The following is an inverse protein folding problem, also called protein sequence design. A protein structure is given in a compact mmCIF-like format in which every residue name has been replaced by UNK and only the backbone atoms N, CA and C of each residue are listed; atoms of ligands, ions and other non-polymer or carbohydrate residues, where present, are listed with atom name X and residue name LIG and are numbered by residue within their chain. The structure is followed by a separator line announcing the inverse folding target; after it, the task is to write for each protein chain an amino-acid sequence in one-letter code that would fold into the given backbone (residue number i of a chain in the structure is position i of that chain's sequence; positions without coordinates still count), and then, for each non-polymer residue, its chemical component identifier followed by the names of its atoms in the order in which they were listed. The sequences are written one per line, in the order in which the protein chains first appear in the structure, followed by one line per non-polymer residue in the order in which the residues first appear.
data_IF_304250777434
#
_entry.id   IF_304250777434
#
_cell.length_a   1.000
_cell.length_b   1.000
_cell.length_c   1.000
_cell.angle_alpha   90.00
_cell.angle_beta   90.00
_cell.angle_gamma   90.00
#
_symmetry.space_group_name_H-M   'P 1'
#
loop_
_entity.id
_entity.type
_entity.pdbx_description
1 polymer ?
#
# COMPACT_ATOMS: atom_id res chain seq x y z
N UNK A 1 5.13 19.82 -7.26
CA UNK A 1 6.07 18.66 -7.21
C UNK A 1 6.43 18.32 -8.41
N UNK A 2 7.42 17.17 -8.48
CA UNK A 2 8.15 17.05 -10.21
C UNK A 2 7.65 15.26 -10.40
N UNK A 3 8.44 14.84 -11.38
CA UNK A 3 8.45 13.88 -11.63
C UNK A 3 9.07 12.98 -10.59
N UNK A 4 8.69 11.81 -10.04
CA UNK A 4 9.95 10.33 -9.50
C UNK A 4 9.93 9.13 -9.96
N UNK A 5 10.53 8.11 -9.44
CA UNK A 5 10.93 7.07 -10.25
C UNK A 5 10.63 6.34 -8.55
N UNK A 6 10.54 4.88 -8.80
CA UNK A 6 10.22 4.06 -7.87
C UNK A 6 10.67 2.79 -7.82
N UNK A 7 11.23 2.05 -6.91
CA UNK A 7 11.72 0.40 -6.79
C UNK A 7 10.49 -0.19 -5.97
N UNK A 8 9.93 -1.22 -6.62
CA UNK A 8 8.92 -2.37 -5.64
C UNK A 8 9.35 -3.50 -5.60
N UNK A 9 9.88 -4.55 -4.27
CA UNK A 9 10.01 -5.45 -4.28
C UNK A 9 8.92 -6.13 -3.52
N UNK A 10 7.90 -6.80 -3.92
CA UNK A 10 7.07 -7.76 -3.51
C UNK A 10 7.08 -9.13 -3.17
N UNK A 11 7.50 -10.16 -1.52
CA UNK A 11 8.13 -11.07 -1.55
C UNK A 11 6.18 -12.09 -0.89
N UNK A 12 6.37 -13.14 -1.03
CA UNK A 12 5.31 -13.65 -0.20
C UNK A 12 6.05 -14.40 0.72
N UNK A 13 5.81 -14.07 2.01
CA UNK A 13 5.98 -14.73 2.80
C UNK A 13 5.40 -15.89 4.02
N UNK A 14 6.11 -16.84 4.15
CA UNK A 14 5.07 -18.20 4.87
C UNK A 14 4.22 -19.11 3.60
N UNK A 15 4.80 -19.36 2.17
CA UNK A 15 4.10 -19.91 1.75
C UNK A 15 2.58 -18.88 0.90
N UNK A 16 2.79 -17.62 0.61
CA UNK A 16 2.17 -17.02 0.64
C UNK A 16 0.88 -16.46 1.52
N UNK A 17 1.12 -16.64 2.88
CA UNK A 17 -0.10 -16.08 4.06
C UNK A 17 -0.21 -14.58 3.80
N UNK A 18 0.87 -14.33 3.74
CA UNK A 18 1.54 -12.70 3.51
C UNK A 18 2.50 -12.14 2.64
N UNK A 19 2.38 -11.37 2.19
CA UNK A 19 3.00 -10.09 1.33
C UNK A 19 3.75 -9.37 1.63
N UNK A 20 5.32 -9.09 1.40
CA UNK A 20 6.12 -7.99 2.40
C UNK A 20 6.34 -7.27 1.24
N UNK A 21 5.69 -6.27 0.89
CA UNK A 21 6.17 -5.36 -0.08
C UNK A 21 7.17 -4.25 0.51
N UNK A 22 8.72 -3.84 -0.06
CA UNK A 22 9.80 -3.00 -0.09
C UNK A 22 9.47 -1.72 -1.35
N UNK A 23 8.91 -0.84 -0.95
CA UNK A 23 8.86 0.82 -1.71
C UNK A 23 9.63 1.28 -1.45
N UNK A 24 10.56 1.89 -2.47
CA UNK A 24 11.09 3.07 -2.50
C UNK A 24 11.59 4.12 -3.92
N UNK A 25 10.91 5.39 -3.33
CA UNK A 25 11.16 6.26 -4.32
C UNK A 25 11.97 7.26 -3.79
N UNK A 26 12.43 7.81 -5.41
CA UNK A 26 13.59 8.46 -5.43
C UNK A 26 13.21 9.96 -6.27
N UNK A 27 13.67 10.69 -6.14
CA UNK A 27 13.83 12.36 -6.81
C UNK A 27 14.97 12.61 -7.41
N UNK A 28 15.55 12.92 -8.28
CA UNK A 28 16.70 13.62 -8.31
C UNK A 28 17.80 12.66 -7.97
N UNK A 29 17.97 11.18 -7.78
CA UNK A 29 18.58 10.16 -7.40
C UNK A 29 18.44 10.14 -6.05
N UNK A 30 17.47 10.79 -5.21
CA UNK A 30 18.11 10.52 -4.11
C UNK A 30 16.72 9.96 -3.37
N UNK A 31 16.61 9.19 -2.25
CA UNK A 31 15.19 8.30 -1.74
C UNK A 31 14.59 9.66 -0.82
N UNK A 32 13.32 9.65 -1.82
CA UNK A 32 12.50 10.63 -0.69
C UNK A 32 11.14 10.16 -0.39
N UNK A 33 11.03 8.99 -0.60
CA UNK A 33 10.03 8.12 0.35
C UNK A 33 10.33 7.01 0.35
N UNK A 34 10.23 6.00 1.19
CA UNK A 34 10.37 4.71 1.73
C UNK A 34 9.34 3.77 2.43
N UNK A 35 8.99 2.94 2.34
CA UNK A 35 7.96 2.18 3.09
C UNK A 35 7.70 0.52 2.80
N UNK A 36 7.55 0.11 3.95
CA UNK A 36 7.41 -1.23 4.10
C UNK A 36 6.05 -1.57 4.27
N UNK A 37 5.36 -2.26 3.03
CA UNK A 37 3.99 -2.78 3.48
C UNK A 37 3.41 -4.28 3.54
N UNK A 38 3.28 -4.62 5.00
CA UNK A 38 2.45 -5.80 4.89
C UNK A 38 1.27 -6.07 4.66
N UNK A 39 1.34 -7.21 3.30
CA UNK A 39 -0.33 -7.44 3.16
C UNK A 39 -0.62 -9.14 4.04
N UNK A 40 -1.97 -8.99 4.33
CA UNK A 40 -2.28 -10.26 4.75
C UNK A 40 -4.15 -10.16 4.56
N UNK A 41 -4.42 -11.24 5.00
CA UNK A 41 -5.86 -11.49 4.85
C UNK A 41 -6.56 -11.74 6.25
N UNK A 42 -7.56 -11.12 6.82
CA UNK A 42 -8.66 -11.04 7.77
C UNK A 42 -9.78 -12.24 7.29
N UNK A 43 -9.56 -13.59 7.60
CA UNK A 43 -10.63 -14.47 7.10
C UNK A 43 -12.08 -14.43 7.89
N UNK A 44 -12.15 -14.09 8.94
CA UNK A 44 -13.31 -13.56 9.11
C UNK A 44 -14.02 -12.49 8.67
N UNK A 45 -13.88 -11.40 7.81
CA UNK A 45 -14.59 -10.24 7.56
C UNK A 45 -14.63 -10.82 6.07
N UNK A 46 -13.75 -11.28 5.52
CA UNK A 46 -12.89 -11.73 3.88
C UNK A 46 -12.58 -10.38 3.16
N UNK A 47 -11.16 -9.82 4.53
CA UNK A 47 -11.06 -8.57 3.83
C UNK A 47 -9.61 -8.84 3.56
N UNK A 48 -8.84 -7.78 2.95
CA UNK A 48 -7.63 -7.77 2.35
C UNK A 48 -6.89 -7.17 3.43
N UNK A 49 -5.68 -7.38 4.23
CA UNK A 49 -5.34 -5.98 5.07
C UNK A 49 -3.73 -5.41 4.79
N UNK A 50 -3.76 -4.10 4.93
CA UNK A 50 -2.06 -4.08 4.17
C UNK A 50 -1.75 -2.73 5.89
N UNK A 51 -0.67 -3.65 6.44
CA UNK A 51 0.22 -2.70 7.50
C UNK A 51 0.86 -2.25 6.66
N UNK A 52 1.04 -0.76 6.81
CA UNK A 52 2.69 0.30 6.13
C UNK A 52 3.32 1.12 7.31
N UNK A 53 4.86 0.69 7.01
CA UNK A 53 5.35 1.38 7.89
C UNK A 53 6.62 2.35 6.73
N UNK A 54 6.59 3.67 7.22
CA UNK A 54 6.86 4.52 5.84
C UNK A 54 8.16 5.53 6.72
N UNK A 55 8.85 6.07 5.76
CA UNK A 55 9.97 7.27 6.29
C UNK A 55 9.52 8.28 6.94
N UNK A 56 8.12 8.26 6.77
CA UNK A 56 6.93 9.31 7.62
C UNK A 56 7.17 9.21 8.88
N UNK A 57 7.35 7.76 9.57
CA UNK A 57 7.21 7.69 10.52
C UNK A 57 5.72 7.27 11.13
N UNK A 58 4.88 7.18 10.20
CA UNK A 58 3.41 7.33 10.98
C UNK A 58 2.88 5.77 10.93
N UNK A 59 2.23 5.51 11.62
CA UNK A 59 2.02 4.25 12.07
C UNK A 59 0.54 4.09 12.67
N UNK A 60 -0.21 3.39 11.68
CA UNK A 60 -1.47 3.90 11.87
C UNK A 60 -2.00 2.64 12.85
N UNK A 61 -3.04 2.93 13.73
CA UNK A 61 -3.67 2.01 14.59
C UNK A 61 -4.60 0.97 14.09
N UNK A 62 -4.43 0.95 13.25
CA UNK A 62 -5.20 -0.19 12.03
C UNK A 62 -4.67 -0.11 10.69
N UNK A 63 -5.09 -1.40 10.23
CA UNK A 63 -4.23 -1.55 8.90
C UNK A 63 -5.83 -0.47 7.91
N UNK A 64 -5.22 -0.33 7.15
CA UNK A 64 -6.31 -0.45 5.67
C UNK A 64 -6.72 -1.76 5.31
N UNK A 65 -8.14 -1.77 4.98
CA UNK A 65 -8.71 -2.57 4.74
C UNK A 65 -9.23 -3.07 3.66
N UNK A 66 -9.16 -4.39 2.87
CA UNK A 66 -10.56 -3.92 1.50
C UNK A 66 -10.48 -5.00 0.72
N UNK A 67 -11.10 -4.96 -0.53
CA UNK A 67 -11.30 -5.88 -1.27
C UNK A 67 -10.43 -5.95 -2.80
N UNK A 68 -10.45 -7.22 -3.29
CA UNK A 68 -10.45 -7.39 -4.66
C UNK A 68 -11.53 -6.71 -5.78
N UNK A 69 -11.51 -6.00 -7.13
CA UNK A 69 -12.17 -5.54 -7.71
C UNK A 69 -11.83 -6.17 -8.91
N UNK A 70 -11.94 -7.38 -9.65
CA UNK A 70 -11.56 -7.95 -10.80
C UNK A 70 -9.93 -7.87 -10.77
N UNK A 71 -9.01 -6.93 -11.60
CA UNK A 71 -8.00 -6.71 -11.60
C UNK A 71 -7.28 -6.01 -10.32
N UNK A 72 -8.24 -5.74 -9.37
CA UNK A 72 -8.11 -3.88 -9.05
C UNK A 72 -7.99 -4.09 -6.97
N UNK A 73 -6.87 -4.51 -6.30
CA UNK A 73 -7.11 -4.28 -4.70
C UNK A 73 -7.47 -2.73 -4.59
N UNK A 74 -8.53 -2.83 -3.56
CA UNK A 74 -8.62 -1.38 -3.22
C UNK A 74 -8.41 -1.28 -1.66
N UNK A 75 -7.73 -0.53 -1.24
CA UNK A 75 -7.44 -0.75 0.06
C UNK A 75 -7.72 0.68 0.91
N UNK A 76 -8.79 1.05 2.26
CA UNK A 76 -8.99 1.81 2.74
C UNK A 76 -8.36 2.42 3.95
N UNK A 77 -8.04 3.16 4.52
CA UNK A 77 -7.79 3.44 5.91
C UNK A 77 -8.35 4.93 6.04
N UNK A 78 -9.20 4.71 7.52
CA UNK A 78 -9.45 5.93 7.98
C UNK A 78 -8.84 6.38 9.61
N UNK A 79 -8.80 7.39 9.63
CA UNK A 79 -7.67 8.09 10.93
C UNK A 79 -8.85 9.37 11.70
N UNK A 80 -8.96 10.17 12.22
CA UNK A 80 -8.80 10.94 13.28
C UNK A 80 -8.16 12.67 12.19
N UNK A 81 -7.10 11.92 11.05
CA UNK A 81 -6.73 13.02 10.30
C UNK A 81 -7.31 13.05 9.09
N UNK A 82 -8.33 11.86 8.73
CA UNK A 82 -8.73 11.81 7.56
C UNK A 82 -8.48 10.70 6.78
N UNK A 83 -8.60 9.73 5.82
CA UNK A 83 -9.25 8.66 5.12
C UNK A 83 -7.49 8.78 3.87
N UNK A 84 -7.47 7.44 3.86
CA UNK A 84 -6.77 7.42 2.73
C UNK A 84 -7.01 5.87 1.63
N UNK A 85 -6.92 6.06 0.50
CA UNK A 85 -7.26 5.31 -0.19
C UNK A 85 -6.31 4.78 -1.49
N UNK A 86 -5.70 3.48 -1.19
CA UNK A 86 -4.73 2.85 -2.30
C UNK A 86 -5.38 2.53 -3.14
N UNK A 87 -5.14 2.17 -4.64
CA UNK A 87 -5.72 1.56 -5.47
C UNK A 87 -4.71 0.73 -6.32
N UNK A 88 -3.98 -0.85 -5.91
CA UNK A 88 -3.08 -1.09 -7.28
C UNK A 88 -4.21 -2.13 -8.22
N UNK A 89 -4.13 -1.39 -9.35
CA UNK A 89 -4.54 -2.30 -10.84
C UNK A 89 -3.51 -2.67 -11.13
N UNK A 90 -3.37 -4.07 -11.42
CA UNK A 90 -2.73 -5.49 -11.90
C UNK A 90 -2.94 -4.96 -13.35
N UNK A 91 -1.71 -4.90 -14.26
CA UNK A 91 -2.12 -4.97 -15.73
C UNK A 91 -1.85 -6.64 -15.88
N UNK A 92 -0.59 -7.22 -15.39
CA UNK A 92 -0.09 -8.66 -15.61
C UNK A 92 0.54 -8.98 -14.15
N UNK A 93 1.01 -10.07 -14.11
CA UNK A 93 2.01 -10.60 -12.96
C UNK A 93 2.96 -10.19 -12.25
N UNK A 94 3.48 -9.27 -13.08
CA UNK A 94 4.91 -8.29 -12.43
C UNK A 94 4.56 -7.11 -12.70
N UNK A 95 3.70 -6.48 -13.34
CA UNK A 95 3.12 -5.05 -13.68
C UNK A 95 1.88 -4.66 -12.71
N UNK A 96 1.93 -3.63 -11.86
CA UNK A 96 0.70 -3.06 -11.55
C UNK A 96 1.08 -1.16 -11.45
N UNK A 97 -0.29 -0.58 -11.77
CA UNK A 97 -0.01 0.70 -11.22
C UNK A 97 -0.93 1.33 -10.04
N UNK A 98 0.18 1.93 -9.30
CA UNK A 98 -0.82 2.17 -7.53
C UNK A 98 -0.64 3.61 -7.95
N UNK A 99 -2.71 3.82 -7.20
CA UNK A 99 -2.96 5.12 -7.19
C UNK A 99 -3.10 5.57 -5.69
N UNK A 100 -3.02 7.07 -5.21
CA UNK A 100 -2.64 6.92 -3.26
C UNK A 100 -3.91 8.47 -3.49
N UNK A 101 -4.73 8.03 -2.84
CA UNK A 101 -5.94 9.28 -2.95
C UNK A 101 -6.02 9.96 -1.35
N UNK A 102 -6.27 10.92 -1.36
CA UNK A 102 -6.43 11.47 0.29
C UNK A 102 -7.59 12.19 0.55
N UNK A 103 -8.34 12.17 1.36
CA UNK A 103 -9.16 13.22 2.10
C UNK A 103 -8.70 13.35 3.18
N UNK A 104 -8.61 14.72 3.70
CA UNK A 104 -8.95 15.20 4.74
C UNK A 104 -9.89 15.03 5.69
N UNK A 105 -9.37 15.23 6.75
CA UNK A 105 -10.80 15.12 7.87
C UNK A 105 -11.56 16.52 7.93
N UNK A 106 -12.87 16.48 7.80
CA UNK A 106 -13.17 17.88 7.24
C UNK A 106 -13.57 18.76 8.98
#
# INVERSE_FOLDING_TARGET
AGMATAEVLAQPEFGGLFVVQRYRQRRDGTVSFGAHNVFGFDQQNSLVTMHQFDSMGFVPASPATGTWNEKELVLERSSPRGAARVTYGFDDTDTYRMQLQFKPAG
#
